data_IF_828498539909
#
_entry.id   IF_828498539909
#
_cell.length_a   1.000
_cell.length_b   1.000
_cell.length_c   1.000
_cell.angle_alpha   90.00
_cell.angle_beta   90.00
_cell.angle_gamma   90.00
#
_symmetry.space_group_name_H-M   'P 1'
#
loop_
_entity.id
_entity.type
_entity.pdbx_description
1 polymer ?
#
# COMPACT_ATOMS: atom_id res chain seq x y z
N UNK A 1 10.36 -18.13 -20.85
CA UNK A 1 9.84 -17.90 -19.63
C UNK A 1 10.04 -17.34 -18.61
N UNK A 2 10.04 -16.26 -17.95
CA UNK A 2 10.48 -15.57 -16.56
C UNK A 2 10.82 -16.36 -15.76
N UNK A 3 11.69 -17.07 -14.80
CA UNK A 3 11.83 -17.69 -13.49
C UNK A 3 11.89 -16.66 -12.29
N UNK A 4 10.84 -15.85 -11.97
CA UNK A 4 10.93 -15.26 -10.90
C UNK A 4 10.74 -15.43 -9.44
N UNK A 5 11.64 -15.57 -8.72
CA UNK A 5 11.55 -16.34 -7.32
C UNK A 5 9.53 -15.29 -6.01
N UNK A 6 10.09 -13.65 -6.75
CA UNK A 6 9.18 -13.13 -6.05
C UNK A 6 9.33 -11.49 -7.24
N UNK A 7 7.94 -10.97 -6.63
CA UNK A 7 7.36 -10.08 -7.47
C UNK A 7 7.49 -8.50 -6.24
N UNK A 8 7.34 -7.63 -6.45
CA UNK A 8 7.64 -6.10 -5.80
C UNK A 8 7.08 -5.04 -6.47
N UNK A 9 6.70 -3.86 -5.66
CA UNK A 9 6.17 -3.27 -6.12
C UNK A 9 5.35 -1.91 -5.25
N UNK A 10 6.03 -0.81 -5.77
CA UNK A 10 5.46 0.31 -4.73
C UNK A 10 3.91 0.54 -4.55
N UNK A 11 3.38 0.26 -3.16
CA UNK A 11 1.97 0.76 -2.88
C UNK A 11 1.67 1.77 -3.42
N UNK A 12 0.26 1.99 -3.60
CA UNK A 12 -0.31 3.35 -4.08
C UNK A 12 -1.54 3.71 -3.18
N UNK A 13 -1.21 5.19 -2.82
CA UNK A 13 -2.22 5.09 -2.04
C UNK A 13 -3.64 5.50 -1.97
N UNK A 14 -4.28 5.68 -3.54
CA UNK A 14 -5.54 5.62 -4.13
C UNK A 14 -6.21 4.58 -3.87
N UNK A 15 -7.51 4.25 -2.97
CA UNK A 15 -8.76 2.94 -2.68
C UNK A 15 -8.68 1.86 -4.03
N UNK A 16 -8.70 2.59 -5.20
CA UNK A 16 -8.69 1.49 -6.34
C UNK A 16 -7.20 0.36 -6.21
N UNK A 17 -6.17 1.60 -6.05
CA UNK A 17 -4.49 0.57 -6.11
C UNK A 17 -4.59 -0.25 -4.89
N UNK A 18 -5.16 -0.66 -3.85
CA UNK A 18 -5.52 -1.29 -3.11
C UNK A 18 -6.25 -2.66 -3.65
N UNK A 19 -6.79 -2.30 -4.29
CA UNK A 19 -7.92 -3.67 -5.12
C UNK A 19 -7.33 -4.35 -5.77
N UNK A 20 -6.55 -3.74 -7.01
CA UNK A 20 -5.80 -4.00 -7.89
C UNK A 20 -4.74 -4.72 -6.92
N UNK A 21 -3.83 -4.50 -6.24
CA UNK A 21 -2.95 -5.11 -5.19
C UNK A 21 -3.48 -6.06 -4.50
N UNK A 22 -4.85 -6.48 -4.07
CA UNK A 22 -5.25 -7.54 -3.78
C UNK A 22 -5.31 -8.66 -4.65
N UNK A 23 -5.95 -7.97 -5.91
CA UNK A 23 -6.34 -8.75 -6.96
C UNK A 23 -5.28 -9.89 -7.49
N UNK A 24 -4.08 -8.91 -7.46
CA UNK A 24 -2.63 -9.81 -8.02
C UNK A 24 -1.78 -10.14 -7.22
N UNK A 25 -2.33 -9.63 -5.84
CA UNK A 25 -2.02 -10.72 -4.75
C UNK A 25 -2.33 -12.83 -4.17
N UNK A 26 -3.52 -12.69 -4.47
CA UNK A 26 -4.78 -13.75 -4.72
C UNK A 26 -4.45 -14.46 -6.29
N UNK A 27 -3.54 -13.88 -7.02
CA UNK A 27 -3.83 -14.52 -8.48
C UNK A 27 -2.31 -14.61 -8.54
N UNK A 28 -1.05 -14.48 -7.82
CA UNK A 28 0.39 -14.79 -8.03
C UNK A 28 0.37 -15.72 -6.95
N UNK A 29 1.40 -16.85 -7.85
CA UNK A 29 1.83 -17.76 -7.05
C UNK A 29 3.25 -18.21 -6.50
N UNK A 30 4.04 -16.68 -6.69
CA UNK A 30 5.35 -15.97 -6.23
C UNK A 30 5.05 -15.01 -4.84
N UNK A 31 5.77 -15.27 -4.23
CA UNK A 31 5.44 -13.87 -2.70
C UNK A 31 5.11 -12.62 -3.52
N UNK A 32 4.26 -12.11 -3.16
CA UNK A 32 4.06 -10.35 -3.86
C UNK A 32 4.41 -9.16 -2.62
N UNK A 33 5.03 -8.80 -2.59
CA UNK A 33 5.50 -7.81 -1.77
C UNK A 33 5.63 -6.15 -1.90
N UNK A 34 4.66 -5.59 -1.27
CA UNK A 34 4.77 -3.87 -1.51
C UNK A 34 5.82 -2.99 -0.58
N UNK A 35 5.79 -2.08 -1.05
CA UNK A 35 7.10 -1.37 -0.31
C UNK A 35 5.89 -0.02 -0.34
N UNK A 36 6.02 0.56 0.91
CA UNK A 36 5.30 2.06 1.06
C UNK A 36 6.12 2.85 0.35
N UNK A 37 6.18 4.30 -0.02
CA UNK A 37 7.41 5.20 -0.48
C UNK A 37 6.49 6.48 -1.21
N UNK A 38 5.47 6.22 -1.91
CA UNK A 38 4.53 7.42 -1.85
C UNK A 38 4.35 8.82 -0.88
N UNK A 39 4.23 8.34 0.41
CA UNK A 39 4.38 9.19 1.67
C UNK A 39 5.21 8.85 2.53
N UNK A 40 5.49 9.81 3.55
CA UNK A 40 6.98 9.78 4.13
C UNK A 40 6.37 9.02 5.50
N UNK A 41 5.08 9.37 5.17
CA UNK A 41 4.56 8.35 6.76
C UNK A 41 2.84 7.87 6.30
N UNK A 42 2.56 6.07 6.47
CA UNK A 42 1.81 5.36 5.54
C UNK A 42 0.42 6.32 6.23
N UNK A 43 -0.51 6.40 5.27
CA UNK A 43 -2.11 6.78 6.08
C UNK A 43 -2.82 6.08 7.25
N UNK A 44 -2.79 7.00 8.45
CA UNK A 44 -3.42 6.56 9.53
C UNK A 44 -2.53 6.54 10.33
N UNK A 45 -0.97 6.43 9.96
CA UNK A 45 0.02 6.57 10.77
C UNK A 45 -0.53 7.91 11.95
N UNK A 46 -0.50 9.11 11.24
CA UNK A 46 -0.50 10.16 11.86
C UNK A 46 -2.22 10.55 12.32
N UNK A 47 -2.56 10.55 13.83
CA UNK A 47 -4.14 10.69 13.98
C UNK A 47 -3.83 11.84 15.29
N UNK A 48 -4.90 12.23 15.42
CA UNK A 48 -5.42 13.27 16.92
C UNK A 48 -5.22 12.63 17.62
N UNK A 49 -5.35 13.61 18.90
CA UNK A 49 -5.16 12.68 20.75
C UNK A 49 -6.53 11.95 21.11
N UNK A 50 -7.48 11.87 19.74
CA UNK A 50 -8.66 11.42 20.20
C UNK A 50 -8.69 10.35 18.84
N UNK A 51 -7.51 10.15 18.32
CA UNK A 51 -7.20 8.78 17.00
C UNK A 51 -7.89 8.69 16.01
N UNK A 52 -8.28 10.42 15.33
CA UNK A 52 -9.28 10.21 14.31
C UNK A 52 -8.20 10.99 13.67
N UNK A 53 -8.76 11.09 11.67
CA UNK A 53 -7.65 12.05 10.86
C UNK A 53 -8.03 13.19 11.07
N UNK A 54 -7.01 13.66 11.19
CA UNK A 54 -7.14 15.08 10.51
C UNK A 54 -8.03 16.03 9.53
N UNK A 55 -8.49 17.03 9.91
CA UNK A 55 -9.36 17.73 8.96
C UNK A 55 -8.74 19.23 8.92
N UNK A 56 -7.65 19.69 9.10
CA UNK A 56 -6.94 20.83 8.89
C UNK A 56 -5.45 20.80 8.98
N UNK A 57 -5.09 21.51 7.63
CA UNK A 57 -3.79 21.63 7.35
C UNK A 57 -3.10 23.39 7.87
N UNK A 58 -2.40 23.31 8.74
CA UNK A 58 -1.76 24.37 9.00
C UNK A 58 0.08 24.55 8.87
#
# INVERSE_FOLDING_TARGET
MWQADQVVASRWIERFGRKRDDSIAERLTVPFRLFEGETLVPPGSVLTGSRTPFRVFT
#
